data_IF_725454833557
#
_entry.id   IF_725454833557
#
_cell.length_a   1.000
_cell.length_b   1.000
_cell.length_c   1.000
_cell.angle_alpha   90.00
_cell.angle_beta   90.00
_cell.angle_gamma   90.00
#
_symmetry.space_group_name_H-M   'P 1'
#
loop_
_entity.id
_entity.type
_entity.pdbx_description
1 polymer ?
#
# COMPACT_ATOMS: atom_id res chain seq x y z
N UNK A 1 16.66 1.64 -80.61
CA UNK A 1 16.63 1.63 -79.47
C UNK A 1 15.19 1.62 -79.17
N UNK A 2 15.38 1.38 -77.45
CA UNK A 2 14.52 1.81 -76.78
C UNK A 2 13.23 0.83 -77.10
N UNK A 3 12.76 -0.48 -76.59
CA UNK A 3 11.41 -1.28 -76.01
C UNK A 3 10.86 -0.45 -74.84
N UNK A 4 9.24 -0.31 -74.69
CA UNK A 4 8.45 -0.02 -73.35
C UNK A 4 7.55 -0.80 -73.93
N UNK A 5 7.81 -1.60 -73.00
CA UNK A 5 6.32 -3.02 -72.85
C UNK A 5 5.18 -2.41 -72.01
N UNK A 6 3.91 -2.01 -72.26
CA UNK A 6 3.08 -1.99 -71.19
C UNK A 6 2.60 -2.76 -69.91
N UNK A 7 2.45 -1.96 -68.70
CA UNK A 7 2.47 -2.57 -67.71
C UNK A 7 0.82 -2.83 -67.14
N UNK A 8 0.68 -3.63 -67.85
CA UNK A 8 -0.91 -3.89 -67.26
C UNK A 8 -0.98 -4.41 -65.76
N UNK A 9 -1.89 -3.31 -64.71
CA UNK A 9 -2.11 -3.36 -63.79
C UNK A 9 -2.79 -4.32 -63.11
N UNK A 10 -2.20 -5.24 -62.35
CA UNK A 10 -3.09 -6.62 -61.73
C UNK A 10 -3.32 -5.90 -60.15
N UNK A 11 -4.95 -5.82 -60.48
CA UNK A 11 -5.52 -5.26 -59.20
C UNK A 11 -5.72 -6.82 -58.22
N UNK A 12 -4.82 -6.53 -56.72
CA UNK A 12 -4.68 -7.63 -56.16
C UNK A 12 -6.55 -7.49 -55.72
N UNK A 13 -7.13 -8.73 -55.51
CA UNK A 13 -8.32 -8.96 -54.76
C UNK A 13 -8.16 -8.75 -53.26
N UNK A 14 -8.20 -8.06 -52.48
CA UNK A 14 -8.32 -8.07 -51.42
C UNK A 14 -9.14 -9.22 -50.66
N UNK A 15 -8.62 -10.18 -50.16
CA UNK A 15 -9.56 -11.30 -49.50
C UNK A 15 -9.77 -10.85 -47.97
N UNK A 16 -10.95 -10.76 -47.96
CA UNK A 16 -11.83 -10.18 -46.40
C UNK A 16 -11.70 -11.02 -45.65
N UNK A 17 -10.63 -11.13 -44.62
CA UNK A 17 -10.71 -11.82 -43.22
C UNK A 17 -11.56 -11.78 -43.04
N UNK A 18 -12.66 -12.46 -42.38
CA UNK A 18 -13.95 -12.10 -41.55
C UNK A 18 -13.00 -12.43 -39.93
N UNK A 19 -13.24 -11.41 -39.35
CA UNK A 19 -12.40 -11.43 -37.78
C UNK A 19 -13.54 -12.12 -36.77
N UNK A 20 -12.87 -12.59 -36.21
CA UNK A 20 -13.71 -13.47 -35.22
C UNK A 20 -14.32 -12.69 -34.18
N UNK A 21 -15.89 -12.82 -33.78
CA UNK A 21 -16.57 -12.06 -32.96
C UNK A 21 -15.79 -12.46 -31.47
N UNK A 22 -14.45 -11.33 -30.90
CA UNK A 22 -14.86 -11.56 -29.55
C UNK A 22 -15.77 -11.35 -28.73
N UNK A 23 -16.20 -12.52 -27.87
CA UNK A 23 -17.02 -12.60 -27.24
C UNK A 23 -16.73 -10.93 -25.94
N UNK A 24 -17.16 -10.13 -25.84
CA UNK A 24 -17.04 -8.72 -24.92
C UNK A 24 -17.03 -10.06 -23.50
N UNK A 25 -16.74 -10.02 -23.06
CA UNK A 25 -16.25 -10.50 -21.31
C UNK A 25 -16.73 -9.18 -20.85
N UNK A 26 -18.10 -9.14 -20.41
CA UNK A 26 -18.93 -8.20 -19.63
C UNK A 26 -17.82 -8.19 -17.86
N UNK A 27 -17.08 -7.15 -17.96
CA UNK A 27 -16.31 -6.80 -16.85
C UNK A 27 -17.34 -6.84 -15.97
N UNK A 28 -18.27 -7.51 -15.21
CA UNK A 28 -19.01 -7.31 -14.26
C UNK A 28 -18.35 -6.73 -12.87
N UNK A 29 -18.79 -5.43 -12.97
CA UNK A 29 -18.47 -4.63 -11.80
C UNK A 29 -18.86 -5.40 -11.11
N UNK A 30 -17.73 -5.96 -10.12
CA UNK A 30 -17.66 -5.92 -8.71
C UNK A 30 -17.51 -4.54 -8.32
N UNK A 31 -18.71 -4.71 -7.50
CA UNK A 31 -19.05 -3.51 -6.61
C UNK A 31 -18.25 -3.55 -5.36
N UNK A 32 -17.13 -3.13 -5.65
CA UNK A 32 -15.92 -3.02 -4.16
C UNK A 32 -16.93 -2.88 -3.09
N UNK A 33 -17.49 -4.19 -2.60
CA UNK A 33 -18.78 -3.59 -1.02
C UNK A 33 -17.93 -3.09 -0.23
N UNK A 34 -18.20 -1.77 -0.34
CA UNK A 34 -16.98 -0.89 0.60
C UNK A 34 -17.97 -1.05 1.85
N UNK A 35 -17.07 -1.81 3.09
CA UNK A 35 -17.70 -2.27 4.37
C UNK A 35 -17.94 -0.57 4.92
N UNK A 36 -19.32 -0.52 4.88
CA UNK A 36 -19.94 0.31 5.89
C UNK A 36 -19.58 0.33 7.32
N UNK A 37 -18.19 1.31 7.83
CA UNK A 37 -17.80 1.19 9.47
C UNK A 37 -18.97 1.60 10.11
N UNK A 38 -20.33 2.60 9.52
CA UNK A 38 -20.86 2.78 10.67
C UNK A 38 -22.08 1.73 11.25
N UNK A 39 -21.96 0.82 10.26
CA UNK A 39 -23.43 -0.93 10.47
C UNK A 39 -22.48 -1.77 10.52
N UNK A 40 -21.08 -2.24 10.60
CA UNK A 40 -20.51 -3.10 10.66
C UNK A 40 -20.36 -3.67 12.14
N UNK A 41 -19.95 -4.06 12.27
CA UNK A 41 -19.72 -5.46 13.82
C UNK A 41 -18.42 -4.77 14.28
N UNK A 42 -18.08 -4.04 15.39
CA UNK A 42 -16.97 -3.91 16.06
C UNK A 42 -16.31 -5.48 16.39
N UNK A 43 -14.89 -5.71 16.07
CA UNK A 43 -14.74 -6.96 15.99
C UNK A 43 -13.66 -6.86 17.15
N UNK A 44 -13.14 -5.47 17.34
CA UNK A 44 -11.84 -5.45 18.48
C UNK A 44 -11.93 -3.96 18.96
N UNK A 45 -11.79 -3.10 19.67
CA UNK A 45 -11.22 -2.22 20.01
C UNK A 45 -10.20 -2.10 20.78
N UNK A 46 -9.01 -0.84 20.90
CA UNK A 46 -8.00 -0.73 21.37
C UNK A 46 -7.75 1.00 22.07
N UNK A 47 -7.37 1.04 23.40
CA UNK A 47 -7.61 2.77 23.55
C UNK A 47 -6.10 3.03 24.18
N UNK A 48 -5.63 4.21 23.79
CA UNK A 48 -4.60 4.57 24.63
C UNK A 48 -5.11 6.42 24.90
N UNK A 49 -4.32 6.56 26.01
CA UNK A 49 -4.61 7.67 26.62
C UNK A 49 -3.00 8.57 26.01
N UNK A 50 -3.43 9.73 25.79
CA UNK A 50 -2.02 10.62 25.52
C UNK A 50 -1.72 12.16 26.34
N UNK A 51 -0.20 12.27 27.01
CA UNK A 51 -0.11 13.33 27.81
C UNK A 51 0.99 14.12 26.79
N UNK A 52 1.14 14.86 27.13
CA UNK A 52 2.26 15.60 26.50
C UNK A 52 2.62 16.31 24.79
N UNK A 53 1.85 15.32 24.21
CA UNK A 53 1.71 15.25 22.70
C UNK A 53 3.21 14.14 22.36
N UNK A 54 4.25 15.55 21.77
CA UNK A 54 5.21 14.58 21.14
C UNK A 54 6.33 14.65 21.72
N UNK A 55 6.42 14.80 23.27
CA UNK A 55 7.21 14.62 24.64
C UNK A 55 6.75 14.03 25.45
N UNK A 56 5.77 13.35 25.32
CA UNK A 56 4.84 12.67 27.00
C UNK A 56 4.98 11.37 26.79
N UNK A 57 3.59 11.06 27.39
CA UNK A 57 4.00 9.72 27.37
C UNK A 57 2.24 9.11 26.83
N UNK A 58 2.72 8.24 26.33
CA UNK A 58 1.69 7.00 25.76
C UNK A 58 0.73 5.68 26.90
N UNK A 59 -0.47 5.88 27.23
CA UNK A 59 -0.91 4.95 28.19
C UNK A 59 -2.04 3.78 27.27
N UNK A 60 -1.58 2.38 26.70
CA UNK A 60 -2.95 1.97 26.99
C UNK A 60 -2.73 0.61 27.40
N UNK A 61 -4.14 -0.55 27.38
CA UNK A 61 -4.11 -1.51 28.26
C UNK A 61 -3.11 -2.45 28.13
N UNK A 62 -2.01 -2.59 27.42
CA UNK A 62 -0.97 -3.27 26.80
C UNK A 62 0.27 -2.66 26.17
N UNK A 63 0.12 -0.93 26.09
CA UNK A 63 0.94 -0.43 25.27
C UNK A 63 1.57 0.67 26.51
N UNK A 64 2.99 0.92 26.73
CA UNK A 64 3.00 2.11 28.00
C UNK A 64 4.23 2.20 27.50
N UNK A 65 4.64 3.35 26.84
CA UNK A 65 5.93 3.99 26.12
C UNK A 65 6.04 5.75 26.45
N UNK A 66 7.31 5.90 26.87
CA UNK A 66 7.32 7.33 26.80
C UNK A 66 7.85 7.82 25.42
N UNK A 67 7.45 9.67 24.68
CA UNK A 67 7.57 9.81 23.73
C UNK A 67 8.84 10.79 23.88
N UNK A 68 9.55 10.81 22.39
CA UNK A 68 10.43 12.02 22.62
C UNK A 68 10.49 12.51 21.33
N UNK A 69 10.62 14.04 21.20
CA UNK A 69 10.82 14.40 19.59
C UNK A 69 11.91 13.97 18.87
N UNK A 70 11.87 13.69 18.04
CA UNK A 70 13.11 13.08 16.90
C UNK A 70 13.91 13.97 16.89
N UNK A 71 15.40 14.24 16.42
CA UNK A 71 16.41 14.81 16.16
C UNK A 71 16.27 15.64 14.90
N UNK A 72 15.75 15.30 14.19
CA UNK A 72 15.40 15.73 12.74
C UNK A 72 14.44 16.46 12.83
N UNK A 73 13.30 16.68 13.97
CA UNK A 73 12.65 17.69 14.41
C UNK A 73 12.98 18.78 15.45
N UNK A 74 14.56 18.62 15.52
CA UNK A 74 14.91 19.46 16.25
C UNK A 74 14.57 19.16 18.22
N UNK A 75 14.00 17.85 17.88
CA UNK A 75 14.42 17.22 19.72
C UNK A 75 15.46 16.13 19.75
N UNK A 76 15.67 16.36 21.36
CA UNK A 76 16.58 15.52 21.85
C UNK A 76 17.17 13.93 21.75
N UNK A 77 15.63 13.16 20.66
CA UNK A 77 16.12 12.10 20.41
C UNK A 77 16.61 11.03 21.45
N UNK A 78 15.57 10.91 22.38
CA UNK A 78 16.14 10.07 23.91
C UNK A 78 16.47 8.62 23.81
N UNK A 79 17.36 7.93 23.96
CA UNK A 79 17.59 6.90 24.01
C UNK A 79 16.15 5.49 24.90
N UNK A 80 15.59 4.85 24.41
CA UNK A 80 14.49 3.68 24.53
C UNK A 80 13.32 4.80 24.63
N UNK A 81 13.29 6.08 24.37
CA UNK A 81 12.38 6.45 24.11
C UNK A 81 11.35 6.43 22.74
N UNK A 82 10.03 6.23 22.15
CA UNK A 82 9.66 6.16 20.26
C UNK A 82 9.30 7.69 20.09
N UNK A 83 8.52 8.02 18.97
CA UNK A 83 7.87 8.91 18.65
C UNK A 83 6.81 8.25 17.89
N UNK A 84 5.61 9.85 17.59
CA UNK A 84 4.56 9.10 16.75
C UNK A 84 4.63 8.63 15.13
N UNK A 85 5.82 8.86 14.22
CA UNK A 85 6.23 8.55 13.28
C UNK A 85 6.22 7.21 13.38
N UNK A 86 7.47 6.19 14.42
CA UNK A 86 7.46 5.24 14.27
C UNK A 86 6.30 4.10 15.13
N UNK A 87 5.59 4.71 16.24
CA UNK A 87 4.38 4.14 16.39
C UNK A 87 3.39 3.90 15.39
N UNK A 88 3.61 4.73 14.35
CA UNK A 88 2.84 4.59 13.50
C UNK A 88 3.18 3.78 12.23
N UNK A 89 4.45 3.63 12.08
CA UNK A 89 5.13 2.79 11.08
C UNK A 89 4.89 1.29 11.58
N UNK A 90 5.09 0.89 12.81
CA UNK A 90 4.89 -0.15 13.53
C UNK A 90 3.52 -1.07 13.29
N UNK A 91 2.59 0.30 13.46
CA UNK A 91 1.06 -0.28 13.84
C UNK A 91 1.20 -0.76 12.47
N UNK A 92 1.01 0.30 11.47
CA UNK A 92 0.48 0.05 10.20
C UNK A 92 1.11 -1.04 9.23
N UNK A 93 2.73 -1.37 9.28
CA UNK A 93 3.13 -2.66 8.44
C UNK A 93 3.25 -3.55 9.25
N UNK A 94 2.55 -3.98 10.70
CA UNK A 94 2.07 -5.12 11.12
C UNK A 94 0.50 -5.34 10.96
N UNK A 95 -0.37 -4.21 10.46
CA UNK A 95 -1.87 -4.70 9.98
C UNK A 95 -1.46 -4.85 8.55
N UNK A 96 -1.04 -3.90 7.36
CA UNK A 96 -0.34 -4.45 6.21
C UNK A 96 0.24 -6.07 6.11
N UNK A 97 0.79 -6.64 6.92
CA UNK A 97 1.41 -8.10 6.86
C UNK A 97 0.38 -8.96 7.11
N UNK A 98 -0.61 -8.69 8.31
CA UNK A 98 -1.54 -9.52 8.38
C UNK A 98 -2.33 -9.17 7.48
N UNK A 99 -3.12 -8.34 6.31
CA UNK A 99 -4.21 -8.24 5.77
C UNK A 99 -3.35 -9.06 4.36
N UNK A 100 -2.40 -8.89 4.11
CA UNK A 100 -1.51 -9.57 2.90
C UNK A 100 -1.80 -10.70 3.29
N UNK A 101 -1.15 -11.70 4.25
CA UNK A 101 -1.35 -13.08 4.48
C UNK A 101 -2.91 -13.45 4.15
N UNK A 102 -3.41 -13.04 5.25
CA UNK A 102 -5.25 -13.01 4.65
C UNK A 102 -5.68 -13.44 3.22
N UNK A 103 -5.37 -12.41 2.57
CA UNK A 103 -5.35 -11.99 1.47
C UNK A 103 -4.81 -13.35 0.05
N UNK A 104 -3.49 -13.87 0.79
CA UNK A 104 -2.88 -14.93 0.19
C UNK A 104 -3.77 -16.05 0.58
N UNK A 105 -4.38 -16.59 1.73
CA UNK A 105 -5.16 -17.61 1.54
C UNK A 105 -6.39 -17.72 0.09
N UNK A 106 -6.77 -16.34 0.23
CA UNK A 106 -8.45 -16.55 -0.68
C UNK A 106 -7.13 -16.74 -2.06
N UNK A 107 -6.13 -16.08 -2.75
CA UNK A 107 -5.30 -16.54 -3.90
C UNK A 107 -4.83 -17.55 -3.58
N UNK A 108 -4.84 -18.80 -3.02
CA UNK A 108 -3.78 -19.96 -2.27
C UNK A 108 -2.40 -20.14 -2.74
N UNK A 109 -1.80 -18.74 -2.13
CA UNK A 109 -0.42 -18.47 -2.18
C UNK A 109 -0.38 -19.26 -0.90
N UNK A 110 0.51 -20.05 -0.97
CA UNK A 110 1.48 -20.66 0.31
C UNK A 110 2.33 -19.43 0.65
N UNK A 111 2.44 -18.73 1.79
CA UNK A 111 3.14 -17.75 2.34
C UNK A 111 4.45 -18.77 2.77
N UNK A 112 5.64 -17.74 3.28
CA UNK A 112 6.89 -18.96 3.65
C UNK A 112 6.27 -19.26 5.09
N UNK A 113 7.09 -20.15 5.64
CA UNK A 113 6.80 -20.89 7.57
C UNK A 113 7.43 -19.98 8.07
N UNK A 114 9.08 -19.34 7.48
CA UNK A 114 9.54 -18.80 8.53
C UNK A 114 9.45 -16.87 8.78
N UNK A 115 9.05 -16.68 9.21
CA UNK A 115 8.37 -15.50 10.15
C UNK A 115 9.66 -14.31 9.64
N UNK A 116 10.68 -14.06 9.04
CA UNK A 116 11.91 -13.67 8.33
C UNK A 116 11.89 -13.68 7.29
N UNK A 117 11.15 -14.13 6.26
CA UNK A 117 10.98 -14.71 4.78
C UNK A 117 9.66 -13.90 4.07
N UNK A 118 9.12 -13.37 5.38
CA UNK A 118 7.94 -12.53 5.27
C UNK A 118 8.06 -11.13 5.64
N UNK A 119 8.32 -9.89 5.24
CA UNK A 119 8.64 -8.86 6.20
C UNK A 119 8.47 -7.59 5.15
N UNK A 120 7.70 -6.65 6.30
CA UNK A 120 6.76 -5.52 5.68
C UNK A 120 7.74 -4.36 6.15
N UNK A 121 8.82 -3.82 5.68
CA UNK A 121 9.40 -2.38 6.17
C UNK A 121 8.57 -1.33 6.10
N UNK A 122 8.26 -0.59 6.88
CA UNK A 122 7.39 0.60 6.71
C UNK A 122 8.25 1.91 6.89
N UNK A 123 8.58 2.85 6.12
CA UNK A 123 8.49 4.15 6.79
C UNK A 123 7.63 5.36 6.96
N UNK A 124 7.52 6.19 7.75
CA UNK A 124 6.62 7.00 7.83
C UNK A 124 7.60 8.42 7.33
N UNK A 125 7.59 9.45 6.79
CA UNK A 125 7.87 10.47 6.85
C UNK A 125 6.27 11.51 7.14
N UNK A 126 6.97 12.78 8.34
CA UNK A 126 6.77 13.74 8.28
C UNK A 126 6.82 14.41 7.03
N UNK A 127 6.12 15.09 6.52
CA UNK A 127 6.43 16.06 5.36
C UNK A 127 5.68 17.40 5.56
N UNK A 128 6.55 18.39 4.73
CA UNK A 128 5.55 19.88 5.00
C UNK A 128 6.62 21.14 5.00
N UNK A 129 6.04 21.71 6.22
CA UNK A 129 6.55 22.78 6.83
C UNK A 129 6.00 23.43 8.00
N UNK A 130 6.86 23.43 8.92
CA UNK A 130 6.63 23.31 10.34
C UNK A 130 5.89 24.81 11.16
N UNK A 131 6.29 25.87 10.52
CA UNK A 131 6.44 26.94 10.66
C UNK A 131 5.03 27.28 9.50
N UNK A 132 4.23 27.58 8.50
CA UNK A 132 3.17 27.43 8.59
C UNK A 132 2.04 26.46 8.38
N UNK A 133 2.26 25.22 9.25
CA UNK A 133 1.36 24.39 9.85
C UNK A 133 0.90 23.78 8.87
N UNK A 134 1.44 23.29 7.71
CA UNK A 134 1.17 22.63 6.72
C UNK A 134 1.82 21.48 6.48
N UNK A 135 1.53 20.20 6.99
CA UNK A 135 1.98 19.11 7.82
C UNK A 135 0.77 18.17 7.34
N UNK A 136 2.19 16.84 6.80
CA UNK A 136 1.51 16.14 6.15
C UNK A 136 2.30 14.43 6.61
N UNK A 137 1.80 13.23 6.61
CA UNK A 137 2.36 11.65 6.62
C UNK A 137 2.24 11.23 5.28
N UNK A 138 4.04 10.99 4.95
CA UNK A 138 3.36 10.07 3.56
C UNK A 138 4.58 8.61 4.18
N UNK A 139 3.78 7.74 3.82
CA UNK A 139 4.05 6.38 4.03
C UNK A 139 4.47 5.93 2.63
N UNK A 140 6.10 5.38 2.52
CA UNK A 140 6.74 4.32 2.16
C UNK A 140 7.19 2.75 3.07
N UNK A 141 6.08 1.86 2.09
CA UNK A 141 6.46 0.68 2.29
C UNK A 141 6.91 -0.45 1.41
N UNK A 142 8.52 -1.22 1.90
CA UNK A 142 8.70 -1.79 1.01
C UNK A 142 8.75 -3.68 1.82
N UNK A 143 7.61 -4.47 0.83
CA UNK A 143 7.43 -5.86 1.20
C UNK A 143 8.07 -6.87 0.61
N UNK A 144 8.67 -7.85 1.32
CA UNK A 144 9.44 -8.55 0.58
C UNK A 144 9.53 -9.90 1.74
N UNK A 145 8.48 -10.77 0.50
CA UNK A 145 8.35 -11.75 0.39
C UNK A 145 9.49 -13.13 -0.52
N UNK A 146 10.49 -13.80 0.58
CA UNK A 146 10.59 -15.36 0.14
C UNK A 146 10.16 -16.30 -0.80
N UNK A 147 10.31 -17.08 -1.71
CA UNK A 147 9.17 -17.86 -2.30
C UNK A 147 10.17 -18.87 -3.35
#
# INVERSE_FOLDING_TARGET
>A
MASVRTLSSIARRASQVSLPKTRFVNPSLTCRRRLNTDTAPVLYSAHAKVVGARTGHVEGDDLNVDLTMAKALGGPGDKGKTNPEELFAAGYGACFQSAMNASAISLKIQMPEAKEDSVVSTTVHLVGDMKKLDMGIRVDMKVSVKG
#
